data_IF_626689980795
#
_entry.id   IF_626689980795
#
_cell.length_a   1.000
_cell.length_b   1.000
_cell.length_c   1.000
_cell.angle_alpha   90.00
_cell.angle_beta   90.00
_cell.angle_gamma   90.00
#
_symmetry.space_group_name_H-M   'P 1'
#
loop_
_entity.id
_entity.type
_entity.pdbx_description
1 polymer ?
#
# COMPACT_ATOMS: atom_id res chain seq x y z
N UNK A 1 -28.18 73.19 -0.23
CA UNK A 1 -29.47 72.83 -0.48
C UNK A 1 -29.27 71.06 0.28
N UNK A 2 -29.87 71.43 1.51
CA UNK A 2 -31.27 71.17 2.17
C UNK A 2 -32.00 69.95 1.79
N UNK A 3 -32.07 68.77 1.83
CA UNK A 3 -32.76 68.91 3.51
C UNK A 3 -32.33 67.61 4.06
N UNK A 4 -31.72 66.89 4.97
CA UNK A 4 -32.72 66.50 6.08
C UNK A 4 -34.27 65.55 5.90
N UNK A 5 -34.18 64.73 6.82
CA UNK A 5 -34.98 63.50 7.11
C UNK A 5 -35.01 62.72 8.07
N UNK A 6 -34.53 62.63 9.58
CA UNK A 6 -35.30 61.80 10.46
C UNK A 6 -36.51 61.31 10.56
N UNK A 7 -36.72 60.01 10.64
CA UNK A 7 -38.00 59.84 11.35
C UNK A 7 -37.63 58.40 11.99
N UNK A 8 -37.42 58.58 13.90
CA UNK A 8 -37.14 57.81 15.06
C UNK A 8 -39.08 57.41 14.76
N UNK A 9 -39.23 55.67 15.12
CA UNK A 9 -40.23 55.39 16.51
C UNK A 9 -39.96 54.17 16.78
N UNK A 10 -39.79 54.12 18.18
CA UNK A 10 -39.85 53.14 18.98
C UNK A 10 -41.26 52.55 18.93
N UNK A 11 -41.49 51.18 19.37
CA UNK A 11 -42.29 50.58 20.03
C UNK A 11 -42.01 49.09 21.10
N UNK A 12 -41.74 49.22 21.72
CA UNK A 12 -42.56 48.85 23.17
C UNK A 12 -42.75 46.74 23.32
N UNK A 13 -42.12 47.08 24.45
CA UNK A 13 -42.72 45.33 24.87
C UNK A 13 -43.76 45.12 24.85
N UNK A 14 -43.74 43.72 24.75
CA UNK A 14 -45.06 43.15 25.20
C UNK A 14 -44.22 41.47 25.99
N UNK A 15 -44.20 41.53 26.78
CA UNK A 15 -43.86 39.96 27.69
C UNK A 15 -44.92 39.26 27.20
N UNK A 16 -44.52 37.68 27.02
CA UNK A 16 -45.03 36.28 27.89
C UNK A 16 -44.46 35.21 27.65
N UNK A 17 -44.44 34.59 28.64
CA UNK A 17 -44.22 33.38 29.03
C UNK A 17 -42.81 32.47 28.63
N UNK A 18 -42.43 32.67 29.74
CA UNK A 18 -41.37 31.14 30.01
C UNK A 18 -42.14 30.05 29.86
N UNK A 19 -41.69 29.25 28.91
CA UNK A 19 -41.97 27.81 28.68
C UNK A 19 -40.69 27.13 29.18
N UNK A 20 -40.28 26.26 30.17
CA UNK A 20 -39.19 25.66 30.22
C UNK A 20 -39.09 24.69 28.97
N UNK A 21 -38.54 24.33 28.34
CA UNK A 21 -38.37 22.77 27.38
C UNK A 21 -37.08 22.31 28.31
N UNK A 22 -37.76 21.23 28.78
CA UNK A 22 -37.25 19.96 29.72
C UNK A 22 -35.61 19.46 28.47
N UNK A 23 -34.48 18.92 28.85
CA UNK A 23 -33.90 18.66 27.61
C UNK A 23 -34.61 17.15 27.94
N UNK A 24 -35.20 17.09 26.73
CA UNK A 24 -35.56 15.32 26.15
C UNK A 24 -33.99 14.78 25.74
N UNK A 25 -34.34 14.39 26.51
CA UNK A 25 -32.99 12.79 26.44
C UNK A 25 -33.29 12.46 25.27
N UNK A 26 -31.97 12.04 24.19
CA UNK A 26 -32.13 11.51 23.10
C UNK A 26 -32.42 10.05 23.30
N UNK A 27 -33.07 9.31 23.21
CA UNK A 27 -32.61 7.34 23.48
C UNK A 27 -32.00 7.13 22.37
N UNK A 28 -30.82 7.16 22.22
CA UNK A 28 -29.98 6.78 21.05
C UNK A 28 -28.76 6.51 22.26
N UNK A 29 -29.09 5.11 22.61
CA UNK A 29 -27.72 4.81 23.68
C UNK A 29 -26.29 5.00 23.02
N UNK A 30 -25.70 4.94 23.98
CA UNK A 30 -24.08 4.94 23.51
C UNK A 30 -23.94 3.35 22.83
N UNK A 31 -24.23 4.01 21.62
CA UNK A 31 -23.08 2.93 20.93
C UNK A 31 -21.33 3.20 20.96
N UNK A 32 -21.02 2.94 22.22
CA UNK A 32 -19.29 2.66 22.14
C UNK A 32 -19.29 1.57 21.19
N UNK A 33 -19.57 1.91 19.93
CA UNK A 33 -18.55 0.91 18.59
C UNK A 33 -17.19 1.49 19.20
N UNK A 34 -16.74 0.86 19.77
CA UNK A 34 -14.86 -0.28 19.97
C UNK A 34 -14.90 -0.31 17.83
N UNK A 35 -14.25 1.16 17.44
CA UNK A 35 -12.77 0.99 16.26
C UNK A 35 -12.73 -0.26 16.80
N UNK A 36 -12.82 -1.58 16.10
CA UNK A 36 -11.99 -2.46 16.35
C UNK A 36 -11.25 -1.95 15.02
N UNK A 37 -9.98 -1.89 15.59
CA UNK A 37 -8.80 -1.52 14.59
C UNK A 37 -9.01 -2.89 13.59
N UNK A 38 -9.28 -2.61 12.37
CA UNK A 38 -9.70 -3.95 11.56
C UNK A 38 -8.20 -4.34 11.60
N UNK A 39 -7.97 -5.65 11.56
CA UNK A 39 -6.71 -6.42 11.84
C UNK A 39 -6.31 -5.77 9.73
N UNK A 40 -5.10 -5.54 9.83
CA UNK A 40 -4.96 -5.46 8.21
C UNK A 40 -5.45 -7.43 8.05
N UNK A 41 -6.04 -6.99 6.72
CA UNK A 41 -6.18 -8.31 6.11
C UNK A 41 -5.20 -8.97 5.83
N UNK A 42 -4.43 -9.69 6.08
CA UNK A 42 -3.11 -10.80 6.24
C UNK A 42 -3.80 -12.19 5.70
N UNK A 43 -3.61 -12.22 4.35
CA UNK A 43 -3.96 -13.46 3.82
C UNK A 43 -2.52 -14.18 3.42
N UNK A 44 -2.42 -15.78 3.79
CA UNK A 44 -1.37 -16.42 3.54
C UNK A 44 -1.52 -17.00 2.11
N UNK A 45 -0.78 -17.38 1.08
CA UNK A 45 -1.05 -17.67 0.50
C UNK A 45 -0.07 -18.58 -0.70
N UNK A 46 -0.11 -19.45 -1.49
CA UNK A 46 1.01 -20.64 -2.00
C UNK A 46 0.10 -19.67 -3.49
N UNK A 47 1.69 -19.10 -3.89
CA UNK A 47 1.48 -18.80 -5.29
C UNK A 47 1.91 -19.94 -6.42
N UNK A 48 1.61 -20.40 -7.35
CA UNK A 48 2.02 -20.92 -8.84
C UNK A 48 2.26 -19.45 -9.14
N UNK A 49 4.23 -20.02 -9.56
CA UNK A 49 4.29 -18.95 -9.58
C UNK A 49 5.07 -18.80 -11.35
N UNK A 50 4.78 -18.02 -11.74
CA UNK A 50 5.62 -18.38 -14.07
C UNK A 50 6.53 -18.84 -14.10
N UNK A 51 7.46 -18.92 -14.48
CA UNK A 51 9.06 -19.01 -15.06
C UNK A 51 8.71 -18.20 -15.93
N UNK A 52 9.23 -17.07 -15.81
CA UNK A 52 9.64 -16.05 -17.13
C UNK A 52 10.28 -15.02 -17.07
N UNK A 53 11.31 -14.65 -18.39
CA UNK A 53 11.91 -12.89 -18.12
C UNK A 53 12.01 -12.06 -18.04
N UNK A 54 11.93 -10.92 -16.79
CA UNK A 54 11.80 -9.78 -16.57
C UNK A 54 12.85 -8.74 -17.00
N UNK A 55 12.71 -7.69 -17.81
CA UNK A 55 13.97 -6.82 -17.56
C UNK A 55 13.81 -5.82 -16.50
N UNK A 56 15.26 -5.40 -16.22
CA UNK A 56 15.82 -4.71 -15.00
C UNK A 56 15.99 -3.57 -15.38
N UNK A 57 16.25 -2.21 -14.55
CA UNK A 57 15.78 -0.84 -15.06
C UNK A 57 17.57 -0.63 -15.55
N UNK A 58 17.84 -0.91 -15.79
CA UNK A 58 19.63 -1.26 -16.89
C UNK A 58 19.21 -2.00 -17.70
N UNK A 59 18.12 -2.56 -18.15
CA UNK A 59 18.11 -3.24 -19.48
C UNK A 59 18.21 -4.39 -19.33
N UNK A 60 18.55 -5.68 -18.68
CA UNK A 60 19.02 -6.77 -18.73
C UNK A 60 17.52 -7.62 -18.43
N UNK A 61 18.16 -8.29 -18.76
CA UNK A 61 17.29 -9.49 -18.59
C UNK A 61 17.40 -10.63 -17.33
N UNK A 62 16.54 -10.94 -16.92
CA UNK A 62 16.42 -11.30 -15.52
C UNK A 62 15.37 -12.39 -15.13
N UNK A 63 16.00 -13.63 -15.00
CA UNK A 63 14.83 -14.76 -14.42
C UNK A 63 14.00 -14.45 -13.03
N UNK A 64 12.85 -14.06 -13.02
CA UNK A 64 12.32 -13.87 -11.77
C UNK A 64 12.30 -14.69 -11.26
N UNK A 65 12.28 -15.67 -11.01
CA UNK A 65 12.14 -17.28 -9.74
C UNK A 65 13.58 -17.19 -9.06
N UNK A 66 14.51 -16.63 -9.98
CA UNK A 66 15.79 -16.52 -9.31
C UNK A 66 15.91 -15.00 -8.58
N UNK A 67 15.38 -14.11 -9.07
CA UNK A 67 15.13 -12.99 -7.83
C UNK A 67 14.17 -13.36 -6.70
N UNK A 68 13.62 -13.88 -6.76
CA UNK A 68 12.54 -14.11 -5.82
C UNK A 68 12.81 -15.37 -4.64
N UNK A 69 14.16 -16.36 -5.68
CA UNK A 69 14.41 -17.47 -4.45
C UNK A 69 15.76 -17.56 -4.27
N UNK A 70 16.13 -16.03 -4.09
CA UNK A 70 17.30 -15.94 -3.58
C UNK A 70 17.97 -16.41 -1.89
N UNK A 71 16.88 -16.99 -1.16
CA UNK A 71 17.03 -17.73 -0.14
C UNK A 71 16.47 -17.00 1.34
N UNK A 72 16.25 -15.55 0.68
CA UNK A 72 15.65 -14.57 1.97
C UNK A 72 14.43 -13.67 1.55
N UNK A 73 14.43 -13.20 2.78
CA UNK A 73 12.95 -12.02 2.91
C UNK A 73 12.90 -11.15 1.59
N UNK A 74 11.69 -11.72 0.81
CA UNK A 74 11.19 -10.63 -0.30
C UNK A 74 9.98 -9.93 0.03
N UNK A 75 10.21 -8.88 -0.55
CA UNK A 75 8.70 -7.99 -0.10
C UNK A 75 8.64 -7.18 -1.58
N UNK A 76 7.48 -7.72 -2.58
CA UNK A 76 6.87 -7.15 -3.85
C UNK A 76 5.66 -6.33 -3.69
N UNK A 77 5.84 -5.37 -4.53
CA UNK A 77 4.77 -4.53 -5.20
C UNK A 77 4.21 -4.40 -6.76
N UNK A 78 3.43 -4.19 -7.35
CA UNK A 78 2.94 -3.58 -8.27
C UNK A 78 2.81 -2.07 -8.77
N UNK A 79 3.50 -1.49 -9.31
CA UNK A 79 3.69 0.08 -9.75
C UNK A 79 3.61 -0.14 -11.35
N UNK A 80 3.01 1.48 -11.43
CA UNK A 80 3.39 2.01 -12.51
C UNK A 80 3.82 3.35 -12.33
N UNK A 81 5.02 3.90 -13.29
CA UNK A 81 6.11 5.13 -12.98
C UNK A 81 5.37 6.29 -13.31
N UNK A 82 4.10 6.28 -14.41
CA UNK A 82 3.34 7.46 -14.53
C UNK A 82 2.16 8.04 -13.03
N UNK A 83 1.54 7.05 -12.47
CA UNK A 83 0.69 7.05 -11.50
C UNK A 83 1.13 8.14 -10.44
N UNK A 84 0.35 8.87 -10.29
CA UNK A 84 -0.37 10.41 -9.37
C UNK A 84 -0.79 10.18 -7.73
N UNK A 85 -1.35 8.16 -8.21
CA UNK A 85 -2.17 8.15 -6.32
C UNK A 85 -1.56 7.16 -5.65
N UNK A 86 -1.78 6.23 -6.15
CA UNK A 86 -1.07 5.51 -4.97
C UNK A 86 0.23 4.40 -5.00
N UNK A 87 0.66 4.23 -5.91
CA UNK A 87 1.82 3.37 -6.56
C UNK A 87 2.68 4.76 -5.73
N UNK A 88 2.82 6.42 -5.74
CA UNK A 88 4.37 7.24 -5.06
C UNK A 88 4.27 6.90 -3.50
N UNK A 89 2.92 6.48 -3.01
CA UNK A 89 2.62 6.54 -1.74
C UNK A 89 3.33 5.08 -1.02
N UNK A 90 2.95 3.85 -2.40
CA UNK A 90 3.65 2.44 -1.99
C UNK A 90 5.02 2.29 -1.92
N UNK A 91 5.58 3.23 -2.77
CA UNK A 91 6.96 3.80 -2.76
C UNK A 91 7.78 3.96 -1.78
N UNK A 92 7.09 5.26 -1.72
CA UNK A 92 7.44 6.04 -0.23
C UNK A 92 7.64 5.13 0.78
N UNK A 93 6.61 4.49 1.17
CA UNK A 93 6.58 3.54 2.10
C UNK A 93 8.08 2.52 2.65
N UNK A 94 8.57 2.08 1.11
CA UNK A 94 9.44 0.87 0.81
C UNK A 94 10.65 1.65 0.81
N UNK A 95 11.04 3.26 0.44
CA UNK A 95 12.00 4.22 0.63
C UNK A 95 12.43 4.46 1.55
N UNK A 96 11.01 5.15 2.98
CA UNK A 96 11.15 5.08 4.32
C UNK A 96 12.13 4.06 5.06
N UNK A 97 11.08 2.82 4.74
CA UNK A 97 12.08 1.93 5.83
C UNK A 97 13.20 1.04 5.12
N UNK A 98 13.92 1.21 4.02
CA UNK A 98 15.42 0.99 3.84
C UNK A 98 16.39 0.96 4.52
N UNK A 99 16.34 2.75 4.84
CA UNK A 99 17.20 2.68 6.40
C UNK A 99 17.65 1.99 7.51
N UNK A 100 16.19 1.79 7.86
CA UNK A 100 16.12 0.58 9.17
C UNK A 100 15.82 -0.57 8.89
N UNK A 101 15.88 -1.18 7.26
CA UNK A 101 15.77 -2.52 7.18
C UNK A 101 17.49 -3.04 6.75
N UNK A 102 18.12 -1.99 5.93
CA UNK A 102 19.48 -1.92 6.21
C UNK A 102 20.70 -1.91 7.37
N UNK A 103 20.08 -1.50 8.77
CA UNK A 103 20.74 -1.39 10.07
C UNK A 103 20.08 -3.20 10.41
N UNK A 104 19.49 -4.16 9.89
CA UNK A 104 18.85 -4.91 9.96
C UNK A 104 19.99 -6.19 9.70
N UNK A 105 20.93 -7.11 10.17
CA UNK A 105 21.68 -7.82 9.70
C UNK A 105 21.23 -8.90 8.65
N UNK A 106 20.36 -9.18 8.23
CA UNK A 106 19.30 -10.10 7.75
C UNK A 106 19.31 -9.29 6.45
N UNK A 107 19.73 -10.19 5.16
CA UNK A 107 19.85 -9.42 4.02
C UNK A 107 17.98 -9.55 3.53
N UNK A 108 17.68 -8.68 2.57
CA UNK A 108 16.38 -8.63 1.89
C UNK A 108 15.91 -8.00 0.76
N UNK A 109 14.85 -8.16 -0.35
CA UNK A 109 14.84 -7.48 -1.39
C UNK A 109 13.26 -7.04 -1.49
N UNK A 110 13.61 -5.75 -1.63
CA UNK A 110 12.29 -4.79 -2.39
C UNK A 110 12.42 -5.02 -3.65
N UNK A 111 10.71 -5.46 -3.99
CA UNK A 111 10.59 -5.02 -5.50
C UNK A 111 9.60 -4.97 -6.12
N UNK A 112 9.54 -3.83 -6.86
CA UNK A 112 8.67 -3.15 -7.54
C UNK A 112 8.58 -3.84 -8.71
N UNK A 113 7.55 -3.98 -9.64
CA UNK A 113 7.00 -5.02 -11.23
C UNK A 113 6.22 -3.68 -11.72
N UNK A 114 6.71 -3.65 -12.85
CA UNK A 114 5.54 -2.37 -13.31
C UNK A 114 4.55 -3.11 -13.88
N UNK A 115 3.19 -2.51 -14.28
CA UNK A 115 2.01 -3.21 -14.44
C UNK A 115 1.67 -2.57 -16.15
N UNK A 116 2.91 -1.76 -16.25
CA UNK A 116 2.81 -0.42 -17.78
C UNK A 116 3.94 -0.40 -18.63
N UNK A 117 4.12 -1.97 -19.19
CA UNK A 117 5.01 -2.18 -19.99
C UNK A 117 5.49 -1.29 -21.22
N UNK A 118 4.04 -0.97 -21.93
CA UNK A 118 4.20 -0.14 -23.09
C UNK A 118 5.00 0.99 -22.39
N UNK A 119 4.71 1.50 -21.24
CA UNK A 119 5.23 3.16 -21.07
C UNK A 119 6.37 2.71 -20.03
N UNK A 120 6.30 2.24 -19.26
CA UNK A 120 7.57 1.80 -18.29
C UNK A 120 8.90 1.19 -19.27
N UNK A 121 9.88 2.13 -19.59
CA UNK A 121 10.92 1.71 -19.96
C UNK A 121 12.05 1.21 -18.81
N UNK A 122 13.01 0.32 -19.13
CA UNK A 122 13.89 0.48 -18.24
C UNK A 122 14.54 1.65 -17.51
N UNK A 123 14.40 2.91 -18.36
CA UNK A 123 14.98 4.48 -18.40
C UNK A 123 14.59 4.92 -17.42
N UNK A 124 13.17 4.72 -17.59
CA UNK A 124 11.79 5.19 -17.10
C UNK A 124 11.79 4.49 -15.67
N UNK A 125 12.09 3.29 -15.33
CA UNK A 125 12.35 2.88 -14.24
C UNK A 125 13.03 3.02 -13.34
N UNK A 126 14.17 3.52 -14.01
CA UNK A 126 15.96 4.07 -13.05
C UNK A 126 15.32 5.35 -12.80
N UNK A 127 15.10 6.41 -13.72
CA UNK A 127 14.56 7.13 -13.19
C UNK A 127 13.68 7.56 -11.70
N UNK A 128 12.54 6.34 -11.88
CA UNK A 128 11.75 6.60 -10.98
C UNK A 128 12.41 5.72 -9.72
N UNK A 129 13.10 5.14 -9.11
CA UNK A 129 14.13 4.60 -8.29
C UNK A 129 14.97 5.41 -7.86
N UNK A 130 15.44 5.99 -8.87
CA UNK A 130 16.01 7.50 -7.91
C UNK A 130 15.47 8.62 -7.29
N UNK A 131 14.34 8.89 -7.90
CA UNK A 131 13.50 9.49 -6.97
C UNK A 131 12.98 8.95 -5.98
N UNK A 132 12.73 8.33 -5.83
CA UNK A 132 12.61 7.16 -4.51
C UNK A 132 13.98 7.14 -3.88
N UNK A 133 15.16 7.55 -4.35
CA UNK A 133 15.92 6.83 -3.40
C UNK A 133 16.79 5.57 -3.25
N UNK A 134 16.09 4.83 -4.46
CA UNK A 134 16.34 3.55 -4.00
C UNK A 134 17.57 2.91 -4.07
N UNK A 135 18.13 2.10 -2.51
CA UNK A 135 19.05 1.81 -2.68
C UNK A 135 19.34 -0.04 -3.12
N UNK A 136 20.28 -0.49 -3.17
CA UNK A 136 20.54 -1.62 -3.56
C UNK A 136 20.17 -2.88 -3.67
N UNK A 137 19.17 -3.13 -2.56
CA UNK A 137 18.36 -4.21 -2.57
C UNK A 137 16.88 -3.78 -2.91
N UNK A 138 17.09 -3.16 -3.62
CA UNK A 138 15.65 -2.60 -3.79
C UNK A 138 15.27 -2.49 -5.92
N UNK A 139 14.90 -3.51 -6.45
CA UNK A 139 14.90 -3.81 -7.65
C UNK A 139 13.73 -3.29 -8.34
N UNK A 140 13.62 -3.13 -9.48
CA UNK A 140 12.68 -2.57 -10.25
C UNK A 140 12.86 -3.25 -11.51
N UNK A 141 11.19 -3.72 -12.12
CA UNK A 141 11.35 -4.63 -13.07
C UNK A 141 10.23 -4.36 -14.25
N UNK A 142 10.47 -4.70 -15.35
CA UNK A 142 9.65 -4.44 -15.96
C UNK A 142 9.30 -5.87 -17.42
N UNK A 143 8.58 -5.47 -18.12
CA UNK A 143 8.60 -6.88 -19.26
C UNK A 143 7.86 -6.69 -20.57
N UNK A 144 7.47 -7.75 -21.15
CA UNK A 144 6.50 -7.58 -21.91
C UNK A 144 5.15 -8.04 -21.41
N UNK A 145 4.05 -7.68 -22.02
CA UNK A 145 2.68 -7.56 -21.47
C UNK A 145 2.17 -8.65 -21.11
N UNK A 146 2.51 -9.76 -21.91
CA UNK A 146 2.07 -11.11 -21.56
C UNK A 146 2.54 -11.63 -20.12
N UNK A 147 3.65 -11.43 -20.07
CA UNK A 147 4.76 -11.79 -18.74
C UNK A 147 3.80 -11.25 -17.54
N UNK A 148 3.68 -9.56 -17.98
CA UNK A 148 3.53 -9.11 -16.72
C UNK A 148 1.64 -9.16 -16.32
N UNK A 149 1.17 -9.91 -17.36
CA UNK A 149 -0.17 -10.12 -17.32
C UNK A 149 -0.32 -11.50 -16.29
N UNK A 150 0.75 -11.95 -16.62
CA UNK A 150 0.76 -13.91 -16.31
C UNK A 150 1.31 -13.63 -14.30
N UNK A 151 2.06 -12.85 -14.36
CA UNK A 151 2.30 -12.39 -12.78
C UNK A 151 1.34 -12.25 -12.19
N UNK A 152 0.26 -10.71 -12.73
CA UNK A 152 -0.80 -10.44 -12.14
C UNK A 152 -1.48 -11.37 -11.71
N UNK A 153 -1.96 -12.44 -12.61
CA UNK A 153 -2.92 -13.21 -12.30
C UNK A 153 -2.45 -14.24 -11.35
N UNK A 154 -1.18 -14.69 -11.63
CA UNK A 154 -0.58 -15.71 -10.22
C UNK A 154 -0.84 -15.35 -9.28
N UNK A 155 -0.49 -13.63 -8.56
CA UNK A 155 -0.67 -13.02 -7.25
C UNK A 155 -2.33 -12.69 -7.21
N UNK A 156 -2.85 -13.43 -8.26
CA UNK A 156 -4.22 -12.68 -7.86
C UNK A 156 -4.24 -10.92 -7.79
N UNK A 157 -3.37 -10.09 -8.20
CA UNK A 157 -3.42 -8.76 -8.67
C UNK A 157 -3.81 -8.12 -9.68
N UNK A 158 -4.31 -8.95 -10.48
CA UNK A 158 -5.40 -8.53 -11.98
C UNK A 158 -6.43 -7.17 -11.26
N UNK A 159 -6.48 -6.30 -12.16
CA UNK A 159 -7.37 -5.28 -12.04
C UNK A 159 -8.64 -5.50 -13.38
N UNK A 160 -9.62 -4.89 -12.84
CA UNK A 160 -10.69 -5.12 -13.40
C UNK A 160 -10.29 -3.66 -14.79
N UNK A 161 -11.04 -4.74 -16.09
CA UNK A 161 -10.69 -4.10 -17.62
C UNK A 161 -9.16 -3.55 -17.70
N UNK A 162 -9.12 -2.51 -18.50
CA UNK A 162 -7.70 -2.42 -18.94
C UNK A 162 -7.03 -0.92 -18.40
N UNK A 163 -8.23 -0.83 -17.67
CA UNK A 163 -7.72 0.64 -16.52
C UNK A 163 -6.80 0.52 -15.41
N UNK A 164 -5.46 0.67 -15.57
CA UNK A 164 -4.16 0.74 -14.61
C UNK A 164 -5.03 1.11 -13.76
N UNK A 165 -5.53 2.33 -13.25
CA UNK A 165 -5.56 3.15 -12.17
C UNK A 165 -6.79 2.41 -11.28
N UNK A 166 -7.46 1.14 -11.55
CA UNK A 166 -7.99 0.39 -10.62
C UNK A 166 -7.59 -0.75 -9.89
N UNK A 167 -6.00 -0.62 -10.51
CA UNK A 167 -5.02 -1.76 -9.67
C UNK A 167 -5.32 -1.22 -7.91
N UNK A 168 -5.37 -1.98 -7.38
CA UNK A 168 -5.24 -2.12 -5.90
C UNK A 168 -3.95 -1.86 -5.01
N UNK A 169 -3.74 -1.32 -3.79
CA UNK A 169 -2.74 -0.88 -3.13
C UNK A 169 -2.08 -2.85 -2.40
N UNK A 170 -1.33 -3.09 -3.08
CA UNK A 170 -0.83 -4.39 -2.98
C UNK A 170 0.66 -4.77 -2.67
N UNK A 171 0.66 -5.08 -1.12
CA UNK A 171 1.80 -5.60 -1.02
C UNK A 171 2.00 -7.31 -0.39
N UNK A 172 3.10 -8.14 -1.59
CA UNK A 172 3.36 -9.69 -0.96
C UNK A 172 4.54 -9.33 -0.54
N UNK A 173 4.87 -10.70 0.28
CA UNK A 173 6.05 -10.53 1.35
C UNK A 173 6.02 -12.41 1.74
N UNK A 174 7.29 -12.94 1.61
CA UNK A 174 7.40 -13.95 1.64
C UNK A 174 9.07 -14.20 2.91
N UNK A 175 9.04 -15.13 3.52
CA UNK A 175 10.44 -15.02 4.67
C UNK A 175 11.43 -15.59 3.78
N UNK A 176 11.36 -16.72 3.08
CA UNK A 176 11.99 -17.84 2.31
C UNK A 176 11.91 -18.36 0.96
N UNK A 177 12.35 -19.43 0.18
CA UNK A 177 11.71 -20.00 -0.65
C UNK A 177 10.88 -21.08 -0.04
N UNK A 178 9.92 -21.72 -0.97
CA UNK A 178 8.69 -22.22 -0.52
C UNK A 178 7.91 -21.77 0.88
N UNK A 179 7.63 -20.89 1.36
CA UNK A 179 7.33 -20.01 2.77
C UNK A 179 5.89 -19.42 1.97
N UNK A 180 4.93 -19.33 2.41
CA UNK A 180 3.67 -18.90 1.93
C UNK A 180 3.88 -17.52 1.67
N UNK A 181 3.30 -16.75 0.89
CA UNK A 181 3.54 -15.42 0.54
C UNK A 181 2.24 -14.85 1.78
N UNK A 182 2.32 -13.73 2.02
CA UNK A 182 1.53 -12.96 2.98
C UNK A 182 1.00 -11.71 1.92
N UNK A 183 -0.42 -12.03 1.53
CA UNK A 183 -0.66 -10.43 0.68
C UNK A 183 -1.40 -9.26 1.34
N UNK A 184 -1.59 -8.40 1.40
CA UNK A 184 -1.57 -7.32 2.15
C UNK A 184 -2.27 -5.94 1.20
N UNK A 185 -3.52 -6.10 1.19
CA UNK A 185 -4.37 -5.12 0.66
C UNK A 185 -4.38 -4.21 0.76
N UNK A 186 -3.58 -2.76 1.67
CA UNK A 186 -3.54 -1.71 1.81
C UNK A 186 -2.21 -0.75 1.67
N UNK A 187 -2.61 0.23 1.93
CA UNK A 187 -1.59 0.74 2.07
C UNK A 187 -0.49 1.37 3.46
N UNK A 188 0.66 0.55 3.23
CA UNK A 188 1.70 0.51 4.36
C UNK A 188 2.59 1.51 4.88
N UNK A 189 2.31 1.94 6.63
CA UNK A 189 3.70 2.64 6.68
C UNK A 189 4.73 2.34 6.35
N UNK A 190 5.93 3.29 6.94
CA UNK A 190 7.26 2.60 6.95
C UNK A 190 6.95 1.23 8.33
N UNK A 191 6.62 1.51 9.46
CA UNK A 191 6.29 1.14 10.66
C UNK A 191 5.85 -0.11 10.27
N UNK A 192 4.85 -0.25 9.30
CA UNK A 192 4.28 -1.79 9.15
C UNK A 192 5.20 -2.26 7.99
N UNK A 193 5.75 -2.14 7.56
CA UNK A 193 6.92 -3.03 6.29
C UNK A 193 7.66 -3.15 7.31
N UNK A 194 8.35 -2.41 8.39
CA UNK A 194 9.52 -2.59 9.69
C UNK A 194 9.42 -3.76 9.96
N UNK A 195 7.85 -4.07 11.07
CA UNK A 195 7.00 -4.61 11.84
C UNK A 195 6.99 -6.10 10.95
N UNK A 196 6.35 -6.10 10.12
CA UNK A 196 6.38 -7.27 8.78
C UNK A 196 7.47 -7.73 8.65
N UNK A 197 8.42 -7.06 8.33
CA UNK A 197 10.10 -7.59 7.94
C UNK A 197 10.37 -8.39 9.05
N UNK A 198 10.09 -7.87 10.20
CA UNK A 198 10.95 -8.36 11.85
C UNK A 198 10.18 -9.95 12.17
N UNK A 199 8.99 -9.88 11.62
CA UNK A 199 8.14 -11.13 11.74
C UNK A 199 8.16 -12.35 11.01
N UNK A 200 8.84 -11.76 9.66
CA UNK A 200 9.05 -12.70 8.31
C UNK A 200 10.75 -13.14 9.10
N UNK A 201 11.39 -12.79 9.47
CA UNK A 201 12.65 -12.94 10.20
C UNK A 201 12.78 -13.65 11.06
N UNK A 202 11.94 -13.70 11.92
CA UNK A 202 11.79 -14.23 13.51
C UNK A 202 11.80 -15.89 13.09
N UNK A 203 12.55 -16.93 13.65
CA UNK A 203 12.23 -17.85 13.91
C UNK A 203 11.07 -18.35 14.11
N UNK A 204 10.47 -19.66 13.31
CA UNK A 204 8.92 -20.12 13.36
C UNK A 204 9.12 -20.69 14.13
N UNK A 205 8.06 -20.78 15.19
CA UNK A 205 8.05 -22.19 16.23
C UNK A 205 8.09 -23.72 14.82
N UNK A 206 8.62 -24.56 15.55
CA UNK A 206 8.02 -25.54 14.65
C UNK A 206 7.06 -26.16 14.60
N UNK A 207 6.28 -26.85 13.84
CA UNK A 207 4.77 -27.10 13.59
C UNK A 207 5.02 -28.30 14.88
N UNK A 208 4.08 -28.16 15.86
CA UNK A 208 3.97 -28.99 17.10
C UNK A 208 3.55 -30.58 16.67
N UNK A 209 4.74 -31.74 16.34
CA UNK A 209 4.24 -32.90 16.04
C UNK A 209 3.11 -33.41 16.72
N UNK A 210 2.20 -33.48 16.30
CA UNK A 210 0.59 -34.36 16.61
C UNK A 210 1.67 -35.76 16.95
N UNK A 211 1.45 -36.08 18.07
CA UNK A 211 2.13 -37.15 18.88
C UNK A 211 0.45 -37.90 18.49
#
# INVERSE_FOLDING_TARGET
>A
MVCSGEMTQSWVLSDSKLMANSPQEDPRGNQNEKISAAVPEFSENFYDLPNLTLIDKTGREVDFLQVIDYGGPVMLQFIFATCSSICPVLSASFASAQPVLDTLKASYRLISISIDPEQDTPQKLDAYANRFKAGNNWYFFTGNRKDIDSLLKAFNAAYPGSNKMYHKPLTFMRSQVNAPWIRIERLLSKNDIVTAYKKLIEPQPLPKSNQ
#
